data_IF_332354791830
#
_entry.id   IF_332354791830
#
_cell.length_a   1.000
_cell.length_b   1.000
_cell.length_c   1.000
_cell.angle_alpha   90.00
_cell.angle_beta   90.00
_cell.angle_gamma   90.00
#
_symmetry.space_group_name_H-M   'P 1'
#
loop_
_entity.id
_entity.type
_entity.pdbx_description
1 polymer ?
#
# COMPACT_ATOMS: atom_id res chain seq x y z
N UNK A 1 65.18 -12.84 41.08
CA UNK A 1 63.70 -11.58 41.34
C UNK A 1 63.74 -11.31 40.47
N UNK A 2 61.93 -11.39 39.88
CA UNK A 2 60.71 -11.68 40.27
C UNK A 2 60.16 -12.39 39.19
N UNK A 3 59.27 -13.23 39.21
CA UNK A 3 58.03 -13.62 39.48
C UNK A 3 56.65 -12.67 38.36
N UNK A 4 56.40 -13.47 37.59
CA UNK A 4 54.56 -13.87 37.34
C UNK A 4 53.89 -12.60 37.62
N UNK A 5 52.79 -12.80 36.02
CA UNK A 5 51.35 -12.91 36.15
C UNK A 5 50.88 -12.75 34.80
N UNK A 6 50.33 -13.95 34.46
CA UNK A 6 49.27 -14.44 34.06
C UNK A 6 48.01 -14.12 34.55
N UNK A 7 47.02 -13.78 33.33
CA UNK A 7 45.81 -13.50 33.34
C UNK A 7 45.44 -12.80 32.51
N UNK A 8 44.21 -13.22 31.22
CA UNK A 8 43.13 -12.04 31.27
C UNK A 8 42.50 -12.37 29.71
N UNK A 9 41.72 -13.51 29.54
CA UNK A 9 40.70 -14.02 28.80
C UNK A 9 40.35 -12.66 27.96
N UNK A 10 39.78 -12.20 26.86
CA UNK A 10 38.37 -11.70 26.14
C UNK A 10 38.79 -12.13 24.69
N UNK A 11 37.44 -12.95 24.28
CA UNK A 11 37.35 -13.54 23.26
C UNK A 11 36.22 -12.78 22.77
N UNK A 12 36.66 -11.55 21.67
CA UNK A 12 35.34 -10.78 21.67
C UNK A 12 34.67 -11.27 20.13
N UNK A 13 33.52 -12.19 20.56
CA UNK A 13 32.65 -12.15 19.25
C UNK A 13 31.82 -11.10 19.26
N UNK A 14 31.67 -10.35 18.55
CA UNK A 14 31.12 -9.23 18.23
C UNK A 14 29.68 -9.84 17.47
N UNK A 15 28.23 -10.34 18.19
CA UNK A 15 27.68 -10.60 17.85
C UNK A 15 26.55 -9.22 17.51
N UNK A 16 26.38 -9.43 16.25
CA UNK A 16 25.84 -8.32 15.76
C UNK A 16 23.91 -8.51 15.87
N UNK A 17 23.34 -8.55 16.85
CA UNK A 17 21.95 -8.72 16.90
C UNK A 17 21.30 -7.56 16.43
N UNK A 18 21.04 -7.43 15.01
CA UNK A 18 19.98 -6.13 14.45
C UNK A 18 18.48 -6.31 15.10
N UNK A 19 18.25 -5.79 16.01
CA UNK A 19 17.21 -5.64 16.40
C UNK A 19 17.00 -4.53 16.05
N UNK A 20 15.67 -4.92 14.66
CA UNK A 20 15.11 -3.84 14.27
C UNK A 20 13.82 -3.15 15.45
N UNK A 21 14.09 -2.69 15.97
CA UNK A 21 12.95 -1.90 17.10
C UNK A 21 11.79 -0.91 15.98
N UNK A 22 11.13 -1.93 15.68
CA UNK A 22 9.98 -1.23 15.35
C UNK A 22 9.11 -0.61 16.75
N UNK A 23 9.57 0.51 16.57
CA UNK A 23 8.77 2.03 17.52
C UNK A 23 7.25 2.17 17.05
N UNK A 24 6.42 1.24 17.27
CA UNK A 24 5.27 2.12 17.31
C UNK A 24 5.19 3.27 17.78
N UNK A 25 5.14 3.68 16.97
CA UNK A 25 4.46 5.59 17.35
C UNK A 25 3.55 5.51 16.95
N UNK A 26 2.29 6.11 17.70
CA UNK A 26 0.97 6.14 17.76
C UNK A 26 0.41 6.67 16.17
N UNK A 27 -0.60 6.36 15.26
CA UNK A 27 -0.83 6.87 14.07
C UNK A 27 -1.20 8.61 14.43
N UNK A 28 -0.11 9.82 14.40
CA UNK A 28 -0.79 10.50 13.93
C UNK A 28 -0.81 11.16 12.64
N UNK A 29 -2.37 10.84 12.70
CA UNK A 29 -2.97 11.52 11.30
C UNK A 29 -2.28 13.01 10.64
N UNK A 30 -0.85 12.58 9.68
CA UNK A 30 -0.34 13.60 9.27
C UNK A 30 -1.10 13.98 7.92
N UNK A 31 -1.98 15.05 8.13
CA UNK A 31 -2.47 16.33 6.61
C UNK A 31 -1.67 15.69 5.92
N UNK A 32 -2.21 15.30 4.80
CA UNK A 32 -1.43 15.20 2.92
C UNK A 32 -1.08 13.64 3.04
N UNK A 33 -0.70 12.94 3.80
CA UNK A 33 -0.38 11.93 4.11
C UNK A 33 -0.60 10.99 3.40
N UNK A 34 -0.88 9.69 2.76
CA UNK A 34 -1.96 8.88 2.37
C UNK A 34 -1.62 7.61 3.30
N UNK A 35 -2.68 7.20 3.50
CA UNK A 35 -3.09 5.42 4.39
C UNK A 35 -2.02 4.56 3.47
N UNK A 36 -2.41 4.73 2.15
CA UNK A 36 -1.51 3.54 1.39
C UNK A 36 -0.76 4.19 -0.01
N UNK A 37 0.45 4.08 -0.31
CA UNK A 37 0.91 4.27 -1.62
C UNK A 37 1.36 2.89 -2.18
N UNK A 38 0.97 2.49 -3.65
CA UNK A 38 1.84 1.82 -3.80
C UNK A 38 2.78 2.44 -5.04
N UNK A 39 4.48 2.14 -4.95
CA UNK A 39 5.37 2.34 -5.73
C UNK A 39 5.62 3.95 -5.26
N UNK A 40 6.39 4.46 -6.67
CA UNK A 40 5.82 5.86 -7.20
C UNK A 40 4.88 6.38 -7.75
N UNK A 41 4.11 4.91 -8.50
CA UNK A 41 3.00 4.73 -9.36
C UNK A 41 1.46 5.58 -8.68
N UNK A 42 1.42 5.48 -7.30
CA UNK A 42 0.24 6.41 -6.95
C UNK A 42 0.48 7.99 -6.80
N UNK A 43 -0.71 8.44 -7.38
CA UNK A 43 -0.66 10.09 -7.46
C UNK A 43 -1.99 10.62 -6.61
N UNK A 44 -2.04 10.98 -5.33
CA UNK A 44 -3.00 11.56 -4.64
C UNK A 44 -3.78 12.56 -4.83
N UNK A 45 -5.06 12.83 -5.25
CA UNK A 45 -5.67 13.97 -5.45
C UNK A 45 -6.69 14.68 -3.90
N UNK A 46 -6.56 13.53 -3.08
CA UNK A 46 -7.37 13.57 -1.85
C UNK A 46 -7.17 12.85 -1.06
N UNK A 47 -6.34 13.47 0.28
CA UNK A 47 -5.87 12.60 0.81
C UNK A 47 -7.23 12.75 1.83
N UNK A 48 -7.45 11.46 3.12
CA UNK A 48 -8.44 11.86 3.98
C UNK A 48 -10.15 12.32 3.75
N UNK A 49 -10.26 12.36 3.13
CA UNK A 49 -11.53 12.49 2.83
C UNK A 49 -12.34 11.62 3.18
N UNK A 50 -13.52 12.38 3.75
CA UNK A 50 -14.87 12.16 4.58
C UNK A 50 -16.27 12.42 4.17
N UNK A 51 -16.31 13.00 2.81
CA UNK A 51 -17.63 13.44 2.18
C UNK A 51 -17.11 13.91 0.88
N UNK A 52 -18.53 13.70 0.13
CA UNK A 52 -18.78 14.30 -0.91
C UNK A 52 -17.84 15.46 -1.65
N UNK A 53 -18.39 16.38 -0.52
CA UNK A 53 -18.12 17.76 -0.06
C UNK A 53 -16.70 17.92 -0.22
N UNK A 54 -15.76 17.27 0.13
CA UNK A 54 -13.93 17.40 0.32
C UNK A 54 -13.79 17.07 -1.21
N UNK A 55 -14.44 16.06 -2.26
CA UNK A 55 -14.42 15.54 -3.75
C UNK A 55 -14.35 17.09 -3.99
N UNK A 56 -15.75 17.85 -3.99
CA UNK A 56 -16.65 18.57 -4.68
C UNK A 56 -15.22 20.29 -4.78
N UNK A 57 -14.60 20.14 -3.13
CA UNK A 57 -13.46 21.28 -2.82
C UNK A 57 -12.51 21.27 -3.64
N UNK A 58 -12.42 19.39 -3.90
CA UNK A 58 -10.99 19.53 -4.33
C UNK A 58 -11.08 19.28 -5.91
N UNK A 59 -12.10 19.84 -6.68
CA UNK A 59 -12.77 20.09 -8.45
C UNK A 59 -12.66 18.52 -9.07
N UNK A 60 -13.15 17.71 -8.32
CA UNK A 60 -13.62 16.05 -8.78
C UNK A 60 -14.91 16.01 -9.40
N UNK A 61 -15.38 16.05 -10.68
CA UNK A 61 -16.18 16.39 -11.16
C UNK A 61 -17.39 14.98 -11.01
N UNK A 62 -18.80 15.41 -10.71
CA UNK A 62 -19.86 15.21 -10.32
C UNK A 62 -19.64 13.83 -9.22
N UNK A 63 -18.68 14.22 -8.03
CA UNK A 63 -18.43 13.26 -6.96
C UNK A 63 -19.33 12.65 -6.59
N UNK A 64 -20.79 12.84 -6.47
CA UNK A 64 -21.91 12.24 -5.94
C UNK A 64 -22.15 11.02 -6.95
N UNK A 65 -21.49 10.77 -8.43
CA UNK A 65 -21.54 9.63 -8.89
C UNK A 65 -20.68 8.53 -8.90
N UNK A 66 -19.26 8.69 -7.65
CA UNK A 66 -18.72 7.93 -7.35
C UNK A 66 -18.45 6.71 -6.64
N UNK A 67 -18.69 5.45 -7.24
CA UNK A 67 -19.77 4.33 -5.99
C UNK A 67 -18.34 4.10 -5.37
N UNK A 68 -18.39 5.45 -4.05
CA UNK A 68 -18.03 5.01 -2.86
C UNK A 68 -18.37 3.53 -1.81
N UNK A 69 -17.52 2.55 -1.62
CA UNK A 69 -18.56 2.11 -0.85
C UNK A 69 -19.17 2.00 0.36
N UNK A 70 -20.43 1.62 0.45
CA UNK A 70 -21.16 2.50 1.99
C UNK A 70 -20.40 1.54 2.84
N UNK A 71 -19.97 2.49 3.98
CA UNK A 71 -19.63 2.32 5.50
C UNK A 71 -18.01 2.97 5.23
N UNK A 72 -17.90 3.29 4.48
CA UNK A 72 -15.77 3.85 4.38
C UNK A 72 -16.20 4.99 5.08
N UNK A 73 -15.97 5.56 6.18
CA UNK A 73 -15.90 6.80 7.16
C UNK A 73 -14.54 7.53 6.23
N UNK A 74 -13.86 6.97 5.71
CA UNK A 74 -12.72 7.92 5.68
C UNK A 74 -11.55 7.23 4.72
N UNK A 75 -11.70 8.00 3.38
CA UNK A 75 -10.51 7.33 2.26
C UNK A 75 -9.68 8.07 1.82
N UNK A 76 -8.47 7.93 0.54
CA UNK A 76 -8.10 8.76 0.07
C UNK A 76 -8.71 8.46 -1.49
N UNK A 77 -8.40 10.02 -1.91
CA UNK A 77 -8.64 9.29 -3.97
C UNK A 77 -7.43 9.60 -4.27
N UNK A 78 -7.06 8.61 -5.61
CA UNK A 78 -5.78 8.76 -6.07
C UNK A 78 -6.15 8.33 -7.48
N UNK A 79 -5.32 8.20 -8.05
CA UNK A 79 -4.76 8.15 -9.64
C UNK A 79 -3.05 6.93 -10.18
N UNK A 80 -3.79 6.24 -10.54
CA UNK A 80 -2.74 5.40 -10.96
C UNK A 80 -1.71 5.77 -12.40
N UNK A 81 -0.11 5.54 -12.19
CA UNK A 81 0.41 5.47 -13.35
C UNK A 81 0.43 4.27 -13.85
N UNK A 82 -0.06 3.60 -14.84
CA UNK A 82 -0.01 2.08 -14.89
C UNK A 82 0.95 1.29 -15.30
N UNK A 83 1.66 2.22 -16.39
CA UNK A 83 2.90 1.98 -16.70
C UNK A 83 4.65 1.66 -16.11
N UNK A 84 4.42 2.65 -14.68
CA UNK A 84 4.70 2.96 -13.67
C UNK A 84 4.89 1.59 -12.74
N UNK A 85 3.38 1.65 -12.79
CA UNK A 85 3.14 -0.12 -11.96
C UNK A 85 3.49 -1.00 -12.27
N UNK A 86 2.64 -1.33 -13.76
CA UNK A 86 3.22 -2.45 -13.98
C UNK A 86 4.30 -3.22 -14.41
N UNK A 87 5.84 -1.98 -14.44
CA UNK A 87 7.52 -2.21 -14.53
C UNK A 87 7.79 -2.68 -13.07
N UNK A 88 7.65 -1.88 -12.32
CA UNK A 88 7.15 -2.42 -10.79
C UNK A 88 7.00 -3.92 -10.59
N UNK A 89 6.01 -3.86 -11.11
CA UNK A 89 5.00 -5.32 -10.14
C UNK A 89 5.95 -6.58 -11.40
N UNK A 90 6.29 -6.16 -12.39
CA UNK A 90 6.89 -7.55 -13.37
C UNK A 90 7.97 -7.24 -12.64
N UNK A 91 8.66 -6.32 -11.97
CA UNK A 91 10.48 -6.62 -11.32
C UNK A 91 10.06 -7.90 -10.00
N UNK A 92 9.00 -8.21 -9.56
CA UNK A 92 8.72 -9.11 -8.27
C UNK A 92 8.93 -8.17 -7.13
N UNK A 93 8.90 -7.32 -6.89
CA UNK A 93 9.37 -6.64 -5.80
C UNK A 93 8.39 -4.90 -5.99
N UNK A 94 7.87 -4.69 -5.16
CA UNK A 94 7.26 -3.27 -4.74
C UNK A 94 7.37 -2.40 -3.39
N UNK A 95 7.68 -1.46 -3.94
CA UNK A 95 7.60 -0.57 -2.85
C UNK A 95 6.51 -0.15 -2.40
N UNK A 96 5.74 -0.52 -1.18
CA UNK A 96 4.45 0.10 -0.52
C UNK A 96 5.04 1.08 0.80
N UNK A 97 4.51 2.32 0.26
CA UNK A 97 4.46 3.09 1.61
C UNK A 97 3.29 3.39 2.62
N UNK A 98 3.19 3.05 3.93
CA UNK A 98 2.49 2.57 4.64
C UNK A 98 1.78 4.09 5.51
N UNK A 99 1.57 5.07 5.39
CA UNK A 99 1.24 6.35 6.36
C UNK A 99 3.04 6.63 6.48
N UNK A 100 3.10 6.91 4.97
CA UNK A 100 4.46 7.65 4.83
C UNK A 100 5.91 6.42 5.23
N UNK A 101 5.90 5.20 6.06
CA UNK A 101 6.70 4.38 6.72
C UNK A 101 6.89 3.29 5.23
N UNK A 102 8.23 3.35 4.89
CA UNK A 102 8.41 2.08 3.73
C UNK A 102 8.71 1.06 3.75
N UNK A 103 8.24 0.11 3.21
CA UNK A 103 8.08 -1.12 3.02
C UNK A 103 8.36 -2.02 1.69
N UNK A 104 9.23 -3.08 1.96
CA UNK A 104 9.02 -4.02 0.60
C UNK A 104 8.22 -5.04 0.74
N UNK A 105 7.38 -5.21 -0.85
CA UNK A 105 7.10 -6.62 -1.23
C UNK A 105 7.70 -7.36 -2.09
N UNK A 106 7.64 -8.72 -1.71
CA UNK A 106 8.00 -9.33 -2.59
C UNK A 106 6.18 -9.90 -3.16
N UNK A 107 6.44 -9.52 -4.73
CA UNK A 107 4.94 -10.36 -5.21
C UNK A 107 4.97 -10.94 -6.37
N UNK A 108 4.54 -12.09 -6.66
CA UNK A 108 4.61 -12.45 -7.49
C UNK A 108 2.96 -13.06 -8.80
N UNK A 109 3.19 -13.18 -9.99
CA UNK A 109 2.06 -13.24 -10.67
C UNK A 109 1.81 -14.88 -10.19
N UNK A 110 -0.28 -14.77 -10.27
CA UNK A 110 -0.73 -16.04 -10.06
C UNK A 110 -1.28 -16.51 -11.29
N UNK A 111 -0.89 -17.85 -11.35
CA UNK A 111 -0.90 -18.72 -12.42
C UNK A 111 -2.63 -18.42 -12.58
N UNK A 112 -3.39 -18.43 -13.56
CA UNK A 112 -4.41 -18.90 -13.66
C UNK A 112 -4.60 -19.65 -15.16
N UNK A 113 -5.64 -20.15 -15.41
CA UNK A 113 -5.59 -20.29 -17.35
C UNK A 113 -5.67 -19.16 -17.75
N UNK A 114 -5.21 -19.25 -18.86
CA UNK A 114 -4.13 -18.55 -20.00
C UNK A 114 -5.60 -17.80 -20.34
N UNK A 115 -6.85 -16.36 -20.12
CA UNK A 115 -7.34 -15.87 -20.11
C UNK A 115 -6.45 -14.54 -20.61
N UNK A 116 -6.39 -14.70 -22.02
CA UNK A 116 -6.06 -13.02 -22.82
C UNK A 116 -6.99 -12.00 -22.78
N UNK A 117 -6.98 -11.51 -21.61
CA UNK A 117 -8.21 -10.35 -21.05
C UNK A 117 -7.31 -9.24 -20.42
N UNK A 118 -5.31 -9.09 -20.72
CA UNK A 118 -5.04 -8.00 -19.73
C UNK A 118 -5.41 -7.60 -18.98
N UNK A 119 -5.38 -8.72 -18.08
CA UNK A 119 -5.87 -8.74 -16.63
C UNK A 119 -4.95 -9.62 -15.61
N UNK A 120 -3.83 -9.30 -14.94
CA UNK A 120 -2.50 -9.72 -14.19
C UNK A 120 -3.16 -10.18 -12.59
N UNK A 121 -3.51 -10.76 -11.98
CA UNK A 121 -2.78 -10.58 -10.59
C UNK A 121 -1.71 -11.53 -9.94
N UNK A 122 -1.45 -10.61 -8.55
CA UNK A 122 -0.42 -10.85 -7.94
C UNK A 122 -0.88 -11.20 -6.30
N UNK A 123 -0.22 -12.53 -5.97
CA UNK A 123 -0.10 -12.22 -4.34
C UNK A 123 1.40 -11.88 -4.14
N UNK A 124 1.82 -11.97 -2.59
CA UNK A 124 2.68 -11.79 -2.25
C UNK A 124 2.87 -10.53 -0.74
N UNK A 125 3.93 -10.97 0.06
CA UNK A 125 4.15 -10.29 1.56
C UNK A 125 5.12 -9.39 1.98
N UNK A 126 5.00 -8.72 2.64
CA UNK A 126 5.86 -7.74 2.76
C UNK A 126 6.80 -8.32 4.00
N UNK A 127 8.86 -7.78 2.85
CA UNK A 127 9.43 -8.88 3.77
C UNK A 127 9.88 -8.14 5.09
N UNK A 128 10.24 -9.16 5.93
CA UNK A 128 10.53 -8.66 7.07
C UNK A 128 9.33 -8.81 8.12
N UNK A 129 8.24 -8.60 7.85
CA UNK A 129 6.94 -8.78 8.49
C UNK A 129 5.98 -9.90 7.99
N UNK A 130 5.91 -10.46 9.44
CA UNK A 130 5.10 -11.45 9.91
C UNK A 130 3.62 -11.22 9.42
N UNK A 131 2.25 -12.81 8.96
CA UNK A 131 1.22 -12.50 8.67
C UNK A 131 1.27 -11.15 8.01
N UNK A 132 2.05 -10.51 7.22
CA UNK A 132 1.63 -9.45 5.96
C UNK A 132 0.96 -10.35 4.78
N UNK A 133 -0.07 -9.58 3.73
CA UNK A 133 -0.65 -9.76 2.67
C UNK A 133 -0.36 -9.10 1.79
N UNK A 134 -0.17 -9.25 0.49
CA UNK A 134 -0.54 -8.38 -0.88
C UNK A 134 -0.83 -9.04 -1.74
N UNK A 135 -1.95 -8.55 -2.09
CA UNK A 135 -3.15 -9.23 -3.28
C UNK A 135 -3.37 -8.46 -4.24
N UNK A 136 -3.01 -7.82 -5.53
CA UNK A 136 -3.20 -6.77 -6.27
C UNK A 136 -3.87 -7.66 -7.53
N UNK A 137 -4.54 -7.28 -8.59
CA UNK A 137 -5.38 -7.11 -9.76
C UNK A 137 -5.20 -5.73 -10.34
N UNK A 138 -4.20 -6.02 -11.66
CA UNK A 138 -4.34 -4.97 -12.30
C UNK A 138 -4.54 -5.19 -13.66
N UNK A 139 -5.28 -3.76 -14.30
CA UNK A 139 -5.99 -4.43 -15.77
C UNK A 139 -5.36 -2.93 -16.63
N UNK A 140 -5.34 -2.94 -17.79
CA UNK A 140 -5.08 -1.94 -18.74
C UNK A 140 -4.75 -0.45 -17.87
N UNK A 141 -5.97 -0.19 -16.96
CA UNK A 141 -6.40 0.81 -16.38
C UNK A 141 -6.87 1.14 -15.09
N UNK A 142 -6.76 0.00 -14.32
CA UNK A 142 -6.92 -0.37 -13.22
C UNK A 142 -6.15 -1.13 -12.06
N UNK A 143 -6.30 -0.90 -10.78
CA UNK A 143 -5.43 -1.54 -9.79
C UNK A 143 -6.72 -1.56 -8.80
N UNK A 144 -6.76 -2.85 -8.50
CA UNK A 144 -8.14 -3.16 -7.34
C UNK A 144 -6.64 -4.34 -6.38
N UNK A 145 -7.67 -4.13 -5.17
CA UNK A 145 -6.52 -5.42 -4.36
C UNK A 145 -6.45 -4.74 -2.89
N UNK A 146 -5.70 -5.52 -2.23
CA UNK A 146 -5.91 -5.22 -0.52
C UNK A 146 -3.80 -5.60 -0.59
N UNK A 147 -4.12 -4.87 1.04
CA UNK A 147 -2.23 -5.14 1.79
C UNK A 147 -2.97 -5.16 3.04
N UNK A 148 -2.47 -6.76 3.57
CA UNK A 148 -2.06 -6.22 5.30
C UNK A 148 -1.03 -6.06 5.82
N UNK A 149 -1.37 -5.49 6.47
CA UNK A 149 -0.23 -4.81 7.22
C UNK A 149 0.07 -5.29 9.27
N UNK A 150 -0.03 -6.08 9.86
CA UNK A 150 -0.20 -6.08 11.36
C UNK A 150 -0.99 -6.23 11.95
N UNK A 151 -2.34 -6.73 11.01
CA UNK A 151 -3.61 -6.98 11.52
C UNK A 151 -4.51 -5.67 10.68
N UNK A 152 -4.27 -4.75 10.07
CA UNK A 152 -4.80 -4.08 9.46
C UNK A 152 -4.78 -4.43 7.95
N UNK A 153 -5.71 -3.80 7.27
CA UNK A 153 -6.30 -4.20 5.66
C UNK A 153 -6.18 -3.06 5.08
N UNK A 154 -5.49 -2.61 4.35
CA UNK A 154 -5.58 -1.66 3.32
C UNK A 154 -6.28 -2.16 1.79
N UNK A 155 -7.11 -1.15 1.54
CA UNK A 155 -8.29 -1.85 0.21
C UNK A 155 -7.94 -0.59 -0.73
N UNK A 156 -7.65 -0.90 -2.26
CA UNK A 156 -7.40 -0.36 -3.18
C UNK A 156 -8.99 -0.40 -3.60
N UNK A 157 -9.95 0.57 -4.60
CA UNK A 157 -10.83 -0.20 -5.18
C UNK A 157 -11.04 1.30 -6.87
N UNK A 158 -11.79 0.60 -7.79
CA UNK A 158 -12.05 1.70 -8.56
C UNK A 158 -13.36 2.19 -8.23
N UNK A 159 -13.30 3.30 -8.66
CA UNK A 159 -14.92 4.05 -8.04
C UNK A 159 -15.68 5.14 -9.03
N UNK A 160 -14.85 4.94 -10.25
CA UNK A 160 -15.21 5.97 -11.42
C UNK A 160 -16.33 5.08 -11.96
N UNK A 161 -17.95 5.66 -12.14
CA UNK A 161 -18.59 5.02 -12.93
C UNK A 161 -18.17 4.47 -14.45
N UNK A 162 -18.21 3.32 -15.11
CA UNK A 162 -17.59 2.49 -16.08
C UNK A 162 -17.49 3.75 -17.43
N UNK A 163 -18.52 4.39 -17.86
CA UNK A 163 -18.63 5.16 -18.76
C UNK A 163 -17.18 6.08 -18.67
N UNK A 164 -17.20 6.63 -17.71
CA UNK A 164 -16.11 7.59 -17.31
C UNK A 164 -14.88 6.98 -16.91
N UNK A 165 -14.45 5.62 -16.57
CA UNK A 165 -13.58 4.84 -16.56
C UNK A 165 -13.13 4.81 -17.92
N UNK A 166 -13.69 4.29 -18.80
CA UNK A 166 -13.63 3.81 -20.11
C UNK A 166 -13.10 4.76 -20.93
N UNK A 167 -13.31 5.75 -20.61
CA UNK A 167 -12.68 6.87 -21.23
C UNK A 167 -10.96 7.74 -20.70
N UNK A 168 -10.89 7.09 -19.64
CA UNK A 168 -9.90 7.79 -18.90
C UNK A 168 -8.34 6.73 -18.84
N UNK A 169 -7.30 6.99 -18.87
CA UNK A 169 -6.19 6.30 -19.14
C UNK A 169 -5.56 6.42 -17.76
N UNK A 170 -6.13 7.09 -16.32
CA UNK A 170 -6.46 6.89 -15.00
C UNK A 170 -7.58 7.33 -14.36
N UNK A 171 -8.58 6.23 -14.67
CA UNK A 171 -9.75 6.51 -13.46
C UNK A 171 -9.02 6.65 -12.17
N UNK A 172 -10.18 7.36 -11.49
CA UNK A 172 -9.79 7.61 -9.85
C UNK A 172 -9.95 5.94 -9.36
N UNK A 173 -9.35 5.75 -8.12
CA UNK A 173 -9.29 4.96 -7.19
C UNK A 173 -9.78 5.35 -5.90
N UNK A 174 -10.30 4.66 -4.30
CA UNK A 174 -9.82 4.87 -3.22
C UNK A 174 -8.92 3.86 -2.85
N UNK A 175 -8.62 4.50 -1.85
CA UNK A 175 -7.80 3.47 -1.09
C UNK A 175 -7.65 3.90 0.57
N UNK A 176 -8.39 2.93 1.34
CA UNK A 176 -8.35 3.09 2.62
C UNK A 176 -8.39 1.89 3.49
N UNK A 177 -8.27 2.27 4.81
CA UNK A 177 -8.01 1.08 6.09
C UNK A 177 -9.31 0.52 6.84
N UNK A 178 -9.12 -1.11 6.73
CA UNK A 178 -10.40 -1.37 7.57
C UNK A 178 -10.40 -0.68 9.19
N UNK A 179 -9.72 -0.06 9.37
CA UNK A 179 -9.77 0.78 10.69
C UNK A 179 -10.88 2.24 10.29
N UNK A 180 -10.74 2.42 9.32
CA UNK A 180 -11.67 3.55 8.81
C UNK A 180 -13.53 2.96 7.84
N UNK A 181 -13.85 1.92 8.15
CA UNK A 181 -14.58 1.02 8.02
C UNK A 181 -15.75 1.19 9.16
N UNK A 182 -16.72 2.24 9.16
CA UNK A 182 -18.11 1.83 10.26
C UNK A 182 -18.81 0.24 9.90
N UNK A 183 -19.07 -0.47 11.14
CA UNK A 183 -19.71 -1.51 11.42
C UNK A 183 -21.23 -1.03 11.07
N UNK A 184 -21.81 -1.32 10.25
CA UNK A 184 -23.28 -1.20 10.32
C UNK A 184 -24.41 -1.92 10.94
#
# INVERSE_FOLDING_TARGET
MRRSLIGGIALLVCLIVAAAIALGAGAQDTAGVPVLAVGDSTHVIVAGATSVSDLAAAGIPAPDELKIPKGVGRYDIVTFNHAALSREIEGGTLLLRVRGTEYLAEVHRMNFEQIDDDIDSYEGRIVGVGESDVLLTTSKNGLIGSVTLNGETFRIEGVEPRARAERSASPLHIIYSSRDTGWF
#
